data_IF_489393904197
#
_entry.id   IF_489393904197
#
_cell.length_a   1.000
_cell.length_b   1.000
_cell.length_c   1.000
_cell.angle_alpha   90.00
_cell.angle_beta   90.00
_cell.angle_gamma   90.00
#
_symmetry.space_group_name_H-M   'P 1'
#
loop_
_entity.id
_entity.type
_entity.pdbx_description
1 polymer ?
#
# COMPACT_ATOMS: atom_id res chain seq x y z
N UNK A 1 79.08 -9.72 -29.82
CA UNK A 1 77.45 -10.25 -29.86
C UNK A 1 77.09 -10.53 -28.62
N UNK A 2 75.86 -10.12 -28.32
CA UNK A 2 75.00 -10.44 -27.11
C UNK A 2 75.70 -10.09 -25.53
N UNK A 3 74.85 -9.38 -24.27
CA UNK A 3 73.78 -8.91 -24.50
C UNK A 3 73.48 -7.98 -23.13
N UNK A 4 73.80 -7.40 -22.52
CA UNK A 4 73.47 -6.80 -21.17
C UNK A 4 72.48 -6.99 -20.55
N UNK A 5 72.17 -7.70 -19.25
CA UNK A 5 70.96 -8.04 -18.56
C UNK A 5 70.48 -6.51 -17.84
N UNK A 6 69.75 -5.92 -17.59
CA UNK A 6 69.05 -4.75 -17.43
C UNK A 6 67.75 -5.61 -16.91
N UNK A 7 67.89 -5.02 -14.97
CA UNK A 7 66.71 -5.43 -14.47
C UNK A 7 65.59 -4.42 -14.86
N UNK A 8 64.73 -5.24 -15.16
CA UNK A 8 63.30 -4.22 -15.09
C UNK A 8 62.13 -4.47 -13.73
N UNK A 9 61.80 -3.87 -12.68
CA UNK A 9 61.46 -3.50 -11.98
C UNK A 9 60.22 -3.48 -12.42
N UNK A 10 59.27 -4.22 -12.26
CA UNK A 10 57.37 -4.16 -12.65
C UNK A 10 56.90 -3.56 -11.54
N UNK A 11 56.69 -2.18 -11.67
CA UNK A 11 55.82 -1.20 -11.05
C UNK A 11 54.16 -1.46 -10.88
N UNK A 12 53.56 -2.78 -10.27
CA UNK A 12 52.47 -2.95 -10.26
C UNK A 12 51.64 -1.91 -9.82
N UNK A 13 51.07 -1.27 -10.70
CA UNK A 13 50.36 0.16 -10.40
C UNK A 13 48.54 -0.56 -10.02
N UNK A 14 48.70 -0.75 -9.13
CA UNK A 14 47.24 -1.52 -8.12
C UNK A 14 46.42 0.11 -8.75
N UNK A 15 45.89 0.15 -9.52
CA UNK A 15 44.62 0.93 -9.87
C UNK A 15 43.59 0.60 -9.02
N UNK A 16 43.40 1.31 -7.62
CA UNK A 16 42.61 1.93 -6.26
C UNK A 16 41.34 1.89 -7.70
N UNK A 17 40.28 0.42 -8.08
CA UNK A 17 39.18 1.26 -7.93
C UNK A 17 38.54 1.87 -7.02
N UNK A 18 38.07 2.77 -6.97
CA UNK A 18 37.09 3.98 -5.90
C UNK A 18 35.54 3.41 -6.23
N UNK A 19 35.48 2.24 -5.25
CA UNK A 19 33.93 2.01 -4.86
C UNK A 19 33.49 3.30 -4.31
N UNK A 20 32.73 4.37 -5.25
CA UNK A 20 32.06 5.53 -4.64
C UNK A 20 31.52 4.54 -3.64
N UNK A 21 31.59 4.20 -2.40
CA UNK A 21 31.27 4.64 -1.13
C UNK A 21 29.65 5.45 -0.95
N UNK A 22 28.39 4.78 -0.90
CA UNK A 22 27.48 5.78 -0.62
C UNK A 22 28.13 6.33 1.19
N UNK A 23 27.68 8.12 0.69
CA UNK A 23 28.32 8.83 1.88
C UNK A 23 27.14 8.70 2.64
N UNK A 24 27.68 7.65 4.11
CA UNK A 24 26.27 7.64 5.05
C UNK A 24 26.34 9.16 5.21
N UNK A 25 25.04 9.54 5.40
CA UNK A 25 24.53 10.99 5.67
C UNK A 25 23.29 11.18 5.55
N UNK A 26 22.29 11.15 3.94
CA UNK A 26 21.13 11.61 4.53
C UNK A 26 20.00 10.44 4.27
N UNK A 27 19.43 11.13 5.27
CA UNK A 27 18.08 10.01 5.31
C UNK A 27 16.90 10.34 4.42
N UNK A 28 16.66 9.07 3.85
CA UNK A 28 15.47 9.17 2.90
C UNK A 28 14.59 10.03 3.53
N UNK A 29 13.15 10.64 3.37
CA UNK A 29 12.31 11.49 3.87
C UNK A 29 10.85 10.48 2.75
N UNK A 30 10.26 10.58 2.89
CA UNK A 30 8.52 10.60 2.37
C UNK A 30 7.58 10.74 3.39
N UNK A 31 6.14 10.92 3.14
CA UNK A 31 5.26 10.86 3.75
C UNK A 31 4.44 9.91 4.28
N UNK A 32 3.82 10.09 5.50
CA UNK A 32 2.36 9.34 5.92
C UNK A 32 2.12 8.24 5.09
N UNK A 33 1.66 7.10 5.05
CA UNK A 33 1.25 6.26 4.02
C UNK A 33 1.58 6.21 2.34
N UNK A 34 2.44 6.84 2.46
CA UNK A 34 3.00 6.64 0.60
C UNK A 34 3.78 5.74 0.36
N UNK A 35 4.11 5.51 -1.08
CA UNK A 35 4.99 4.35 -1.57
C UNK A 35 6.10 5.21 -1.98
N UNK A 36 7.46 4.07 -1.63
CA UNK A 36 8.55 4.93 -1.83
C UNK A 36 9.89 4.50 -2.72
N UNK A 37 10.85 4.42 -3.51
CA UNK A 37 11.62 3.67 -3.41
C UNK A 37 12.92 4.48 -3.24
N UNK A 38 13.34 3.02 -2.56
CA UNK A 38 15.09 3.17 -1.72
C UNK A 38 15.98 2.52 -2.20
N UNK A 39 16.95 2.51 -2.73
CA UNK A 39 18.24 1.74 -2.69
C UNK A 39 18.24 0.88 -2.01
N UNK A 40 18.55 -0.73 -2.32
CA UNK A 40 18.95 -2.05 -1.71
C UNK A 40 20.20 -2.00 -1.81
N UNK A 41 21.15 -2.40 -1.03
CA UNK A 41 22.25 -3.23 -0.38
C UNK A 41 22.54 -4.30 -0.88
N UNK A 42 21.22 -5.02 -1.06
CA UNK A 42 21.13 -6.66 -1.01
C UNK A 42 21.21 -6.78 -2.37
N UNK A 43 21.67 -8.07 -2.84
CA UNK A 43 21.27 -8.80 -3.98
C UNK A 43 20.17 -10.08 -3.76
N UNK A 44 19.65 -10.32 -2.33
CA UNK A 44 19.33 -11.12 -1.83
C UNK A 44 17.47 -11.68 -2.43
N UNK A 45 17.77 -13.07 -3.13
CA UNK A 45 16.30 -12.92 -3.82
C UNK A 45 15.22 -13.05 -2.45
N UNK A 46 15.33 -13.35 -1.52
CA UNK A 46 13.95 -13.03 -0.55
C UNK A 46 13.00 -11.26 -0.49
N UNK A 47 14.08 -10.26 -1.08
CA UNK A 47 13.85 -8.90 -0.89
C UNK A 47 12.50 -8.92 -2.61
N UNK A 48 11.19 -8.95 -1.91
CA UNK A 48 9.72 -8.31 -3.03
C UNK A 48 10.36 -7.02 -3.65
N UNK A 49 10.17 -6.33 -4.67
CA UNK A 49 9.52 -6.16 -5.51
C UNK A 49 10.95 -4.64 -5.59
N UNK A 50 11.75 -5.58 -5.64
CA UNK A 50 13.43 -5.10 -6.81
C UNK A 50 13.26 -5.10 -7.73
N UNK A 51 13.57 -3.71 -8.55
CA UNK A 51 13.85 -3.17 -9.16
C UNK A 51 15.64 -2.88 -9.86
N UNK A 52 15.66 -3.11 -10.86
CA UNK A 52 17.07 -2.69 -11.28
C UNK A 52 17.37 -2.30 -12.04
N UNK A 53 17.99 -0.81 -12.45
CA UNK A 53 18.45 -0.23 -13.21
C UNK A 53 19.53 0.46 -13.66
N UNK A 54 20.26 0.11 -14.72
CA UNK A 54 21.60 0.27 -15.08
C UNK A 54 22.58 -1.06 -14.24
N UNK A 55 23.07 -0.16 -13.02
CA UNK A 55 23.56 -1.43 -12.15
C UNK A 55 23.14 -1.14 -10.41
N UNK A 56 22.30 -0.36 -10.46
CA UNK A 56 21.48 0.20 -9.12
C UNK A 56 20.42 -0.40 -9.24
N UNK A 57 20.17 -1.21 -7.47
CA UNK A 57 19.10 -1.61 -7.43
C UNK A 57 18.43 -1.20 -6.21
N UNK A 58 17.26 -0.93 -6.31
CA UNK A 58 16.09 -0.71 -5.69
C UNK A 58 15.07 -1.40 -5.23
N UNK A 59 14.72 -0.68 -4.25
CA UNK A 59 13.07 -1.61 -3.74
C UNK A 59 12.54 -0.44 -3.77
N UNK A 60 11.04 -1.34 -3.92
CA UNK A 60 9.41 -0.60 -3.85
C UNK A 60 9.24 -0.93 -2.17
N UNK A 61 9.05 0.12 -0.97
CA UNK A 61 8.28 0.56 0.10
C UNK A 61 7.51 1.21 0.51
N UNK A 62 6.56 0.46 1.51
CA UNK A 62 5.38 1.29 1.70
C UNK A 62 6.02 2.33 3.44
N UNK A 63 5.26 3.24 3.59
CA UNK A 63 5.59 3.86 4.80
C UNK A 63 4.20 4.07 5.65
N UNK A 64 4.27 3.52 6.88
CA UNK A 64 3.21 3.64 7.82
C UNK A 64 2.57 4.90 7.94
N UNK A 65 1.18 4.53 7.87
CA UNK A 65 0.44 6.12 8.41
C UNK A 65 1.15 6.42 10.50
N UNK A 66 1.84 7.77 10.15
CA UNK A 66 2.16 8.03 11.67
C UNK A 66 1.68 9.63 12.19
N UNK A 67 0.97 9.93 13.56
CA UNK A 67 0.58 11.20 13.89
C UNK A 67 1.66 11.62 14.48
N UNK A 68 3.22 11.52 14.27
CA UNK A 68 4.44 12.07 14.39
C UNK A 68 4.95 11.67 13.97
N UNK A 69 6.69 12.41 13.30
CA UNK A 69 6.90 12.34 11.99
C UNK A 69 8.16 11.11 13.19
N UNK A 70 8.59 9.75 12.18
CA UNK A 70 8.78 8.70 12.64
C UNK A 70 10.28 7.68 12.13
N UNK A 71 11.39 7.86 12.60
CA UNK A 71 12.43 7.32 11.83
C UNK A 71 12.37 5.47 11.61
N UNK A 72 12.54 5.67 10.57
CA UNK A 72 11.95 3.78 10.53
C UNK A 72 13.48 3.00 9.96
N UNK A 73 13.65 1.62 9.94
CA UNK A 73 14.79 1.48 9.32
C UNK A 73 14.07 0.43 8.23
N UNK A 74 14.28 0.38 7.28
CA UNK A 74 13.84 -0.95 5.96
C UNK A 74 15.13 -0.99 5.18
N UNK A 75 14.96 -2.35 4.80
CA UNK A 75 16.42 -2.69 4.09
C UNK A 75 17.51 -2.59 4.16
N UNK A 76 18.12 -1.79 5.38
CA UNK A 76 19.53 -1.14 5.71
C UNK A 76 19.62 0.31 5.53
N UNK A 77 18.29 0.90 5.18
CA UNK A 77 17.87 2.23 4.74
C UNK A 77 17.36 2.61 5.76
N UNK A 78 17.49 3.93 6.58
CA UNK A 78 17.26 5.10 7.29
C UNK A 78 16.07 5.58 6.55
N UNK A 79 14.76 5.65 6.64
CA UNK A 79 13.89 6.64 6.11
C UNK A 79 13.03 7.08 7.38
N UNK A 80 13.07 8.52 7.06
CA UNK A 80 12.21 9.32 8.13
C UNK A 80 11.02 9.36 7.41
N UNK A 81 10.25 8.83 8.21
CA UNK A 81 8.57 8.84 7.57
C UNK A 81 7.51 10.32 8.06
N UNK A 82 7.33 11.58 7.07
CA UNK A 82 7.25 12.60 7.99
C UNK A 82 5.31 12.49 8.39
N UNK A 83 4.96 13.39 9.21
CA UNK A 83 3.97 13.43 9.11
C UNK A 83 2.92 14.25 8.05
N UNK A 84 1.50 13.62 7.73
CA UNK A 84 1.17 14.55 7.21
C UNK A 84 -0.51 15.56 8.45
N UNK A 85 -0.48 16.20 8.36
CA UNK A 85 -2.01 16.61 8.39
C UNK A 85 -3.07 16.92 7.38
N UNK A 86 -3.25 15.52 7.35
CA UNK A 86 -4.83 15.32 6.65
C UNK A 86 -6.55 15.80 6.48
N UNK A 87 -6.21 17.20 7.86
CA UNK A 87 -7.42 17.56 7.90
C UNK A 87 -8.47 16.18 9.05
N UNK A 88 -9.52 16.85 9.09
CA UNK A 88 -10.69 16.07 9.69
C UNK A 88 -11.86 15.85 9.07
N UNK A 89 -12.40 14.71 9.68
CA UNK A 89 -13.57 13.86 9.14
C UNK A 89 -14.83 14.43 9.90
N UNK A 90 -15.82 14.67 9.78
CA UNK A 90 -16.76 14.81 10.75
C UNK A 90 -18.22 14.13 10.12
N UNK A 91 -18.83 13.10 10.62
CA UNK A 91 -20.28 12.40 10.20
C UNK A 91 -20.58 12.14 11.35
N UNK A 92 -21.75 12.32 11.13
CA UNK A 92 -22.92 11.33 12.21
C UNK A 92 -23.10 10.24 11.70
N UNK A 93 -23.37 9.25 12.10
CA UNK A 93 -24.06 8.12 12.36
C UNK A 93 -26.16 8.02 12.82
N UNK A 94 -26.37 7.19 12.28
CA UNK A 94 -27.95 7.80 13.10
C UNK A 94 -28.12 6.61 13.71
N UNK A 95 -27.74 5.13 13.05
CA UNK A 95 -27.44 4.07 13.95
C UNK A 95 -26.56 3.93 15.03
N UNK A 96 -27.00 4.22 16.10
CA UNK A 96 -26.00 4.58 17.22
C UNK A 96 -25.41 3.13 17.59
N UNK A 97 -26.04 1.98 17.69
CA UNK A 97 -25.04 0.73 17.89
C UNK A 97 -23.78 0.45 17.18
N UNK A 98 -23.57 1.34 15.83
CA UNK A 98 -22.74 0.87 15.37
C UNK A 98 -21.79 2.15 16.27
N UNK A 99 -21.79 2.88 17.20
CA UNK A 99 -21.11 3.81 17.29
C UNK A 99 -20.62 3.57 18.94
N UNK A 100 -21.86 3.11 19.44
CA UNK A 100 -21.57 3.32 20.94
C UNK A 100 -22.02 0.86 21.20
N UNK A 101 -21.29 0.07 20.78
CA UNK A 101 -21.43 -0.78 20.70
C UNK A 101 -21.86 -1.81 22.00
N UNK A 102 -22.50 -2.80 21.79
CA UNK A 102 -23.16 -3.61 23.25
C UNK A 102 -21.72 -4.72 23.13
N UNK A 103 -22.07 -5.30 24.48
CA UNK A 103 -20.71 -6.69 24.55
C UNK A 103 -20.58 -7.30 23.32
N UNK A 104 -22.21 -7.72 22.75
CA UNK A 104 -22.33 -8.91 21.87
C UNK A 104 -21.75 -8.33 20.61
N UNK A 105 -22.00 -7.14 19.98
CA UNK A 105 -21.50 -6.37 19.13
C UNK A 105 -19.47 -6.33 18.80
N UNK A 106 -19.36 -6.04 20.03
CA UNK A 106 -17.57 -5.93 20.41
C UNK A 106 -17.37 -7.36 20.25
N UNK A 107 -18.33 -8.19 20.72
CA UNK A 107 -17.43 -9.64 20.27
C UNK A 107 -17.26 -10.10 18.95
N UNK A 108 -18.42 -9.45 18.11
CA UNK A 108 -18.45 -9.95 16.88
C UNK A 108 -16.91 -9.05 15.92
N UNK A 109 -17.43 -8.19 16.35
CA UNK A 109 -15.90 -7.05 15.75
C UNK A 109 -14.73 -7.35 15.65
N UNK A 110 -14.48 -7.91 17.19
CA UNK A 110 -13.03 -8.15 17.49
C UNK A 110 -13.09 -9.82 16.88
N UNK A 111 -14.05 -10.50 16.42
CA UNK A 111 -13.83 -11.96 15.77
C UNK A 111 -13.07 -11.49 14.23
N UNK A 112 -14.54 -10.70 13.89
CA UNK A 112 -14.06 -10.31 12.20
C UNK A 112 -12.79 -9.64 11.76
N UNK A 113 -12.22 -8.94 12.82
CA UNK A 113 -10.85 -8.38 13.07
C UNK A 113 -9.88 -9.19 12.66
N UNK A 114 -9.93 -10.16 13.32
CA UNK A 114 -8.77 -11.13 13.32
C UNK A 114 -8.75 -12.08 11.80
N UNK A 115 -10.18 -12.54 11.74
CA UNK A 115 -10.66 -12.93 10.11
C UNK A 115 -9.50 -12.10 8.59
N UNK A 116 -10.10 -10.79 8.87
CA UNK A 116 -9.61 -9.91 8.29
C UNK A 116 -7.93 -9.62 7.92
N UNK A 117 -7.35 -9.71 9.63
CA UNK A 117 -5.93 -10.25 9.93
C UNK A 117 -5.32 -11.41 9.26
N UNK A 118 -6.12 -12.32 9.42
CA UNK A 118 -5.62 -13.91 9.00
C UNK A 118 -5.63 -13.49 6.93
N UNK A 119 -6.70 -13.44 6.19
CA UNK A 119 -6.70 -12.89 5.35
C UNK A 119 -5.63 -11.90 4.68
N UNK A 120 -5.07 -10.78 5.10
CA UNK A 120 -3.93 -10.29 5.02
C UNK A 120 -2.20 -10.62 5.42
N UNK A 121 -2.79 -11.66 5.94
CA UNK A 121 -1.66 -12.56 6.58
C UNK A 121 -0.57 -13.36 5.59
N UNK A 122 -1.19 -13.66 4.98
CA UNK A 122 -0.81 -14.99 3.79
C UNK A 122 -0.86 -14.28 2.38
N UNK A 123 0.35 -14.13 1.33
CA UNK A 123 0.05 -13.49 -0.09
C UNK A 123 0.41 -14.41 -1.07
N UNK A 124 -0.25 -14.27 -2.12
CA UNK A 124 0.27 -15.68 -3.25
C UNK A 124 1.58 -14.80 -3.77
N UNK A 125 2.40 -16.04 -4.37
CA UNK A 125 4.03 -15.29 -4.99
C UNK A 125 3.26 -16.02 -6.94
N UNK A 126 2.33 -16.71 -6.97
CA UNK A 126 1.57 -16.42 -8.45
C UNK A 126 1.66 -15.53 -9.22
N UNK A 127 1.01 -13.86 -7.95
CA UNK A 127 1.01 -12.92 -9.40
C UNK A 127 1.92 -12.11 -8.65
N UNK A 128 2.52 -11.65 -9.99
CA UNK A 128 3.56 -9.95 -9.50
C UNK A 128 2.77 -9.33 -9.90
N UNK A 129 2.56 -8.50 -9.29
CA UNK A 129 2.07 -6.92 -9.44
C UNK A 129 2.43 -5.80 -9.84
N UNK A 130 2.03 -5.41 -11.39
CA UNK A 130 2.51 -3.79 -11.92
C UNK A 130 2.12 -2.95 -11.40
N UNK A 131 1.50 -2.79 -9.95
CA UNK A 131 0.93 -1.49 -9.78
C UNK A 131 0.45 -0.34 -10.18
N UNK A 132 0.22 -0.69 -11.79
CA UNK A 132 -0.67 0.23 -12.50
C UNK A 132 -2.34 0.28 -12.39
N UNK A 133 -2.64 0.78 -11.22
CA UNK A 133 -3.71 0.91 -10.81
C UNK A 133 -4.75 1.34 -11.69
N UNK A 134 -5.97 1.06 -11.92
CA UNK A 134 -7.15 1.84 -12.29
C UNK A 134 -8.20 2.04 -11.12
N UNK A 135 -9.31 3.19 -11.02
CA UNK A 135 -9.91 3.51 -10.06
C UNK A 135 -10.91 2.33 -10.24
N UNK A 136 -11.54 1.90 -8.94
CA UNK A 136 -11.98 0.30 -9.07
C UNK A 136 -13.92 1.40 -9.19
N UNK A 137 -14.39 2.32 -8.89
CA UNK A 137 -15.52 3.09 -9.90
C UNK A 137 -15.36 4.49 -10.29
N UNK A 138 -16.09 5.31 -10.96
CA UNK A 138 -15.36 6.41 -12.08
C UNK A 138 -15.67 7.65 -11.42
N UNK A 139 -16.62 7.17 -9.92
CA UNK A 139 -16.75 8.43 -9.10
C UNK A 139 -15.92 9.14 -8.23
N UNK A 140 -15.71 9.81 -7.94
CA UNK A 140 -14.86 11.62 -7.21
C UNK A 140 -14.81 10.87 -6.12
N UNK A 141 -13.13 11.32 -5.25
CA UNK A 141 -13.02 11.42 -3.89
C UNK A 141 -14.11 12.12 -3.35
N UNK A 142 -14.66 11.47 -2.20
CA UNK A 142 -15.86 11.90 -1.22
C UNK A 142 -15.04 12.48 -0.16
N UNK A 143 -14.05 11.17 0.39
CA UNK A 143 -13.04 11.25 1.59
C UNK A 143 -11.70 10.76 1.45
N UNK A 144 -10.50 11.70 0.98
CA UNK A 144 -9.07 11.32 1.01
C UNK A 144 -8.72 10.30 2.32
N UNK A 145 -7.75 9.91 2.12
CA UNK A 145 -6.83 9.12 3.31
C UNK A 145 -6.10 9.78 4.57
N UNK A 146 -6.40 9.25 5.43
CA UNK A 146 -5.36 9.72 6.46
C UNK A 146 -6.28 10.70 7.61
N UNK A 147 -7.67 11.35 6.80
CA UNK A 147 -8.68 12.09 7.64
C UNK A 147 -8.66 12.08 9.26
N UNK A 148 -8.44 12.58 9.75
CA UNK A 148 -8.69 12.26 11.10
C UNK A 148 -10.42 12.12 11.78
N UNK A 149 -10.82 11.51 12.04
CA UNK A 149 -12.54 10.88 11.79
C UNK A 149 -12.96 11.51 13.51
N UNK A 150 -13.88 12.10 13.05
CA UNK A 150 -15.04 12.13 14.42
C UNK A 150 -16.12 11.26 13.67
N UNK A 151 -16.63 10.66 14.60
CA UNK A 151 -18.11 10.22 14.49
C UNK A 151 -19.20 10.53 16.01
N UNK A 152 -20.54 10.97 15.62
CA UNK A 152 -20.93 11.33 16.72
C UNK A 152 -20.32 12.55 17.68
N UNK A 153 -19.39 13.08 16.58
CA UNK A 153 -18.27 14.70 17.69
C UNK A 153 -17.57 13.59 18.52
N UNK A 154 -17.32 12.72 18.45
CA UNK A 154 -16.32 11.32 19.17
C UNK A 154 -14.85 11.60 18.73
N UNK A 155 -13.70 11.21 18.95
CA UNK A 155 -12.73 11.06 17.84
C UNK A 155 -12.55 9.40 18.14
N UNK A 156 -11.96 9.13 16.25
CA UNK A 156 -12.04 8.19 16.22
C UNK A 156 -10.58 7.52 15.04
N UNK A 157 -10.68 6.50 14.96
CA UNK A 157 -9.34 6.13 14.21
C UNK A 157 -9.14 6.82 13.09
N UNK A 158 -8.00 7.27 12.39
CA UNK A 158 -7.91 7.93 10.59
C UNK A 158 -8.20 6.96 9.80
N UNK A 159 -8.73 7.78 8.80
CA UNK A 159 -9.17 7.01 7.67
C UNK A 159 -8.29 6.52 6.86
N UNK A 160 -8.10 5.41 7.15
CA UNK A 160 -6.64 4.95 6.11
C UNK A 160 -7.04 4.24 4.85
N UNK A 161 -8.21 5.11 4.31
CA UNK A 161 -8.45 4.27 3.19
C UNK A 161 -9.01 5.73 2.40
N UNK A 162 -9.46 5.30 0.75
CA UNK A 162 -10.14 6.34 -0.17
C UNK A 162 -11.49 5.85 -0.19
N UNK A 163 -12.55 7.28 0.27
CA UNK A 163 -14.28 7.05 -0.17
C UNK A 163 -14.18 7.47 -1.62
N UNK A 164 -14.51 6.65 -2.21
CA UNK A 164 -15.32 7.21 -3.51
C UNK A 164 -16.70 7.55 -4.31
N UNK A 165 -17.63 8.23 -4.92
CA UNK A 165 -18.99 9.08 -4.89
C UNK A 165 -19.24 7.33 -5.61
N UNK A 166 -20.14 6.66 -5.79
CA UNK A 166 -21.14 5.95 -5.82
C UNK A 166 -22.39 5.60 -6.04
N UNK A 167 -23.06 5.40 -6.60
CA UNK A 167 -25.06 4.97 -6.33
C UNK A 167 -24.88 4.32 -5.99
N UNK A 168 -25.93 3.44 -5.24
CA UNK A 168 -25.74 1.77 -5.10
C UNK A 168 -26.12 1.34 -6.22
N UNK A 169 -25.90 -0.23 -6.21
CA UNK A 169 -25.90 -0.55 -7.61
C UNK A 169 -24.31 -0.32 -8.49
N UNK A 170 -23.50 0.78 -8.47
CA UNK A 170 -22.71 1.10 -9.31
C UNK A 170 -21.92 0.04 -9.62
N UNK A 171 -21.34 -0.55 -10.62
CA UNK A 171 -20.66 -1.52 -10.86
C UNK A 171 -18.83 -1.57 -9.98
N UNK A 172 -18.43 -2.23 -9.36
CA UNK A 172 -16.95 -2.25 -9.00
C UNK A 172 -15.86 -3.07 -9.49
N UNK A 173 -14.85 -2.56 -9.99
CA UNK A 173 -14.21 -3.22 -10.67
C UNK A 173 -12.84 -3.77 -9.62
N UNK A 174 -12.02 -4.91 -10.41
CA UNK A 174 -11.23 -4.97 -9.56
C UNK A 174 -9.71 -3.82 -10.65
N UNK A 175 -9.01 -3.32 -9.46
CA UNK A 175 -8.17 -2.14 -10.19
C UNK A 175 -6.54 -2.96 -10.50
N UNK A 176 -6.55 -3.93 -10.65
CA UNK A 176 -5.28 -4.36 -10.88
C UNK A 176 -5.28 -6.20 -10.56
N UNK A 177 -5.03 -7.13 -11.31
CA UNK A 177 -5.35 -8.22 -11.29
C UNK A 177 -4.78 -9.49 -9.73
N UNK A 178 -5.79 -10.01 -9.30
CA UNK A 178 -5.78 -10.51 -7.93
C UNK A 178 -6.47 -11.87 -7.67
N UNK A 179 -6.19 -12.17 -6.61
CA UNK A 179 -7.23 -13.49 -6.20
C UNK A 179 -7.83 -13.30 -4.86
N UNK A 180 -9.16 -13.51 -5.23
CA UNK A 180 -10.05 -13.10 -4.22
C UNK A 180 -10.13 -13.79 -2.28
N UNK A 181 -9.46 -13.43 -1.59
CA UNK A 181 -8.69 -13.98 -0.32
C UNK A 181 -9.94 -13.91 0.75
N UNK A 182 -11.14 -12.81 0.68
CA UNK A 182 -11.90 -12.33 1.71
C UNK A 182 -13.38 -12.12 0.99
N UNK A 183 -14.52 -13.06 0.89
CA UNK A 183 -15.43 -12.12 1.05
C UNK A 183 -16.55 -12.54 2.59
N UNK A 184 -17.23 -11.52 2.74
CA UNK A 184 -18.03 -11.39 3.77
C UNK A 184 -18.58 -10.20 4.60
N UNK A 185 -19.94 -10.55 5.55
CA UNK A 185 -20.64 -9.53 5.71
C UNK A 185 -19.93 -9.18 7.84
N UNK A 186 -19.45 -7.78 7.66
CA UNK A 186 -18.55 -7.27 8.68
C UNK A 186 -19.12 -6.30 9.77
N UNK A 187 -19.31 -6.28 10.72
CA UNK A 187 -20.00 -5.28 11.57
C UNK A 187 -19.75 -3.99 11.28
N UNK A 188 -18.59 -3.91 11.05
CA UNK A 188 -18.66 -1.86 10.20
C UNK A 188 -18.19 -2.20 8.69
N UNK A 189 -17.68 -2.58 8.42
CA UNK A 189 -17.19 -2.73 6.82
C UNK A 189 -18.40 -3.45 6.02
N UNK A 190 -19.44 -4.07 6.57
CA UNK A 190 -20.41 -4.34 5.45
C UNK A 190 -20.09 -5.45 4.96
N UNK A 191 -21.04 -5.76 3.95
CA UNK A 191 -20.08 -6.09 2.29
C UNK A 191 -18.79 -5.96 2.12
N UNK A 192 -18.21 -6.99 2.27
CA UNK A 192 -16.36 -7.05 1.69
C UNK A 192 -16.06 -7.80 0.93
N UNK A 193 -15.23 -7.62 -0.43
CA UNK A 193 -14.51 -8.19 -0.62
C UNK A 193 -12.77 -7.70 -0.01
N UNK A 194 -11.79 -8.75 -0.17
CA UNK A 194 -10.03 -8.38 -0.29
C UNK A 194 -9.88 -9.24 -1.36
N UNK A 195 -8.81 -8.57 -2.44
CA UNK A 195 -8.29 -8.71 -3.56
C UNK A 195 -6.72 -9.08 -3.05
N UNK A 196 -6.05 -10.29 -3.14
CA UNK A 196 -4.17 -10.39 -3.01
C UNK A 196 -4.27 -10.32 -4.21
N UNK A 197 -2.76 -9.13 -4.89
CA UNK A 197 -2.61 -8.92 -5.61
C UNK A 197 -1.09 -9.84 -5.77
N UNK A 198 -0.51 -10.13 -4.70
CA UNK A 198 0.59 -10.57 -4.59
C UNK A 198 1.64 -10.28 -3.94
N UNK A 199 2.88 -11.14 -3.63
CA UNK A 199 3.87 -10.57 -3.01
C UNK A 199 3.63 -9.68 -1.68
N UNK A 200 2.24 -9.27 -1.06
CA UNK A 200 1.98 -8.94 0.06
C UNK A 200 1.23 -7.19 -0.23
N UNK A 201 0.79 -7.04 -1.54
CA UNK A 201 0.13 -6.06 -1.93
C UNK A 201 -1.69 -6.82 -1.61
N UNK A 202 -2.63 -5.82 -1.20
CA UNK A 202 -3.72 -6.10 -0.93
C UNK A 202 -4.33 -5.03 -1.25
N UNK A 203 -5.81 -5.07 -1.87
CA UNK A 203 -6.84 -4.31 -1.71
C UNK A 203 -8.24 -4.64 -1.46
N UNK A 204 -8.97 -3.23 -0.58
CA UNK A 204 -10.43 -4.67 0.41
C UNK A 204 -11.27 -3.17 -0.36
N UNK A 205 -12.64 -3.76 -1.01
CA UNK A 205 -13.68 -2.79 -1.02
C UNK A 205 -15.07 -3.46 0.45
N UNK A 206 -15.67 -2.04 0.98
CA UNK A 206 -16.20 -2.60 2.05
C UNK A 206 -17.59 -1.02 1.63
N UNK A 207 -18.42 -2.06 2.38
CA UNK A 207 -19.97 -1.29 2.04
C UNK A 207 -20.78 -1.54 1.19
N UNK A 208 -20.22 -3.02 0.53
CA UNK A 208 -20.87 -2.98 -0.80
C UNK A 208 -22.27 -3.40 -0.65
N UNK A 209 -22.88 -3.72 -1.29
CA UNK A 209 -24.39 -4.37 -1.51
C UNK A 209 -24.36 -5.53 -2.04
N UNK A 210 -23.31 -5.74 -2.72
CA UNK A 210 -23.31 -7.25 -3.06
C UNK A 210 -21.85 -7.55 -3.60
N UNK A 211 -21.60 -8.83 -3.02
CA UNK A 211 -20.15 -9.74 -4.34
C UNK A 211 -20.57 -10.36 -5.04
N UNK A 212 -19.96 -10.21 -6.44
CA UNK A 212 -19.79 -10.92 -7.73
C UNK A 212 -18.85 -12.06 -7.41
N UNK A 213 -18.01 -12.40 -6.68
CA UNK A 213 -16.75 -13.26 -6.58
C UNK A 213 -17.14 -14.02 -5.30
N UNK A 214 -16.34 -14.82 -5.45
CA UNK A 214 -16.42 -15.60 -4.30
C UNK A 214 -14.69 -16.01 -3.79
N UNK A 215 -14.09 -16.14 -2.52
CA UNK A 215 -13.35 -16.39 -2.03
C UNK A 215 -12.36 -17.69 -3.38
N UNK A 216 -11.33 -17.62 -3.63
CA UNK A 216 -10.51 -17.79 -4.62
C UNK A 216 -10.32 -18.23 -5.96
N UNK A 217 -11.71 -16.82 -6.46
CA UNK A 217 -11.60 -16.77 -7.61
C UNK A 217 -10.75 -15.92 -7.80
N UNK A 218 -9.98 -15.74 -9.49
CA UNK A 218 -8.91 -15.27 -10.32
C UNK A 218 -9.58 -14.49 -10.59
N UNK A 219 -9.03 -12.67 -10.50
CA UNK A 219 -9.85 -11.68 -11.34
C UNK A 219 -8.83 -10.80 -11.99
N UNK A 220 -9.30 -10.29 -13.24
CA UNK A 220 -7.88 -9.49 -14.08
C UNK A 220 -8.84 -8.68 -14.02
N UNK A 221 -7.72 -7.48 -13.83
CA UNK A 221 -8.12 -5.74 -14.29
C UNK A 221 -9.18 -5.41 -14.53
N UNK A 222 -10.07 -4.78 -14.28
CA UNK A 222 -11.29 -4.51 -14.88
C UNK A 222 -12.34 -5.46 -14.84
N UNK A 223 -12.01 -6.83 -14.30
CA UNK A 223 -13.39 -7.41 -13.90
C UNK A 223 -14.06 -6.76 -12.87
N UNK A 224 -15.65 -7.20 -12.68
CA UNK A 224 -16.49 -6.73 -11.98
C UNK A 224 -16.80 -7.47 -10.84
N UNK A 225 -16.09 -7.05 -9.72
CA UNK A 225 -16.08 -8.03 -8.45
C UNK A 225 -17.45 -7.72 -7.06
N UNK A 226 -18.21 -6.43 -7.37
CA UNK A 226 -19.40 -6.85 -6.86
C UNK A 226 -20.23 -5.04 -6.91
N UNK A 227 -20.94 -4.42 -6.01
CA UNK A 227 -21.41 -3.38 -6.51
C UNK A 227 -21.58 -2.79 -5.44
N UNK A 228 -21.30 -1.21 -5.35
CA UNK A 228 -21.60 -0.85 -4.76
C UNK A 228 -23.11 -0.10 -3.82
N UNK A 229 -22.82 -0.37 -2.46
CA UNK A 229 -23.50 -0.16 -1.78
C UNK A 229 -23.98 0.74 -0.24
N UNK A 230 -24.36 0.31 0.65
CA UNK A 230 -24.52 1.20 2.11
C UNK A 230 -24.64 0.18 2.87
N UNK A 231 -23.78 -1.09 2.74
CA UNK A 231 -24.17 -1.71 3.95
C UNK A 231 -22.86 -1.56 5.40
N UNK A 232 -22.91 -2.06 6.64
CA UNK A 232 -22.14 -1.31 7.81
C UNK A 232 -22.40 0.14 8.77
N UNK A 233 -21.47 0.49 8.76
CA UNK A 233 -21.16 1.31 9.30
C UNK A 233 -21.14 3.03 8.98
N UNK A 234 -21.91 3.16 7.81
CA UNK A 234 -21.73 4.66 6.90
C UNK A 234 -23.41 5.89 7.12
N UNK A 235 -22.60 6.51 6.32
CA UNK A 235 -24.01 7.36 5.97
C UNK A 235 -24.82 7.18 4.72
N UNK A 236 -24.46 6.35 4.16
CA UNK A 236 -24.98 6.64 2.89
C UNK A 236 -24.07 5.78 1.59
N UNK A 237 -24.56 5.74 0.40
CA UNK A 237 -23.80 4.75 -0.57
C UNK A 237 -22.50 5.73 -1.28
N UNK A 238 -21.40 4.34 -1.13
CA UNK A 238 -20.13 5.18 -1.70
C UNK A 238 -18.99 3.34 -1.41
N UNK A 239 -18.32 3.76 -2.21
CA UNK A 239 -16.76 2.43 -2.13
C UNK A 239 -16.20 3.10 -1.16
N UNK A 240 -16.02 2.70 -0.09
CA UNK A 240 -14.43 2.63 0.60
C UNK A 240 -13.64 1.84 -0.02
N UNK A 241 -12.39 1.87 -0.52
CA UNK A 241 -11.47 1.44 -0.70
C UNK A 241 -9.65 1.76 0.06
N UNK A 242 -10.18 0.26 0.27
CA UNK A 242 -8.17 0.28 0.93
C UNK A 242 -7.41 -0.41 0.23
N UNK A 243 -5.95 -0.19 0.25
CA UNK A 243 -4.74 -0.73 -0.28
C UNK A 243 -3.49 -0.82 0.91
N UNK A 244 -3.36 -2.26 1.10
CA UNK A 244 -2.16 -2.58 1.71
C UNK A 244 -1.18 -3.06 1.61
N UNK A 245 0.15 -2.35 1.42
CA UNK A 245 1.31 -3.18 1.01
C UNK A 245 2.63 -2.84 1.96
N UNK A 246 3.20 -4.33 1.71
CA UNK A 246 3.62 -4.40 2.61
C UNK A 246 4.01 -4.21 4.35
N UNK A 247 2.78 -4.65 5.14
CA UNK A 247 2.01 -4.79 5.79
C UNK A 247 1.38 -3.14 6.33
N UNK A 248 1.56 -2.83 5.58
CA UNK A 248 1.05 -1.07 6.06
C UNK A 248 -0.22 -0.95 5.38
N UNK A 249 -0.96 -0.09 5.20
CA UNK A 249 -2.37 0.92 4.71
C UNK A 249 -1.31 2.17 4.26
N UNK A 250 -2.09 2.42 2.78
CA UNK A 250 -1.07 3.12 1.64
C UNK A 250 -2.00 3.96 1.12
N UNK A 251 -1.84 5.38 0.85
CA UNK A 251 -3.06 6.14 0.34
C UNK A 251 -3.15 5.18 -1.11
N UNK A 252 -4.65 4.96 -1.35
CA UNK A 252 -4.98 4.59 -2.85
C UNK A 252 -4.70 5.91 -3.66
N UNK A 253 -5.25 6.76 -3.38
CA UNK A 253 -5.34 8.02 -4.66
C UNK A 253 -3.68 8.62 -5.43
N UNK A 254 -2.42 8.10 -4.82
CA UNK A 254 -1.46 8.41 -5.35
C UNK A 254 -1.24 6.60 -6.34
N UNK A 255 -2.18 5.54 -6.41
CA UNK A 255 -1.58 4.44 -7.18
C UNK A 255 -2.05 4.96 -8.65
N UNK A 256 -3.60 5.28 -8.74
CA UNK A 256 -4.35 5.62 -9.81
C UNK A 256 -3.53 6.86 -10.38
N UNK A 257 -2.70 7.13 -10.32
CA UNK A 257 -2.27 8.64 -11.28
C UNK A 257 -1.30 7.62 -12.46
N UNK A 258 -1.77 8.52 -13.35
CA UNK A 258 -0.57 7.80 -14.45
C UNK A 258 1.01 8.09 -14.24
N UNK A 259 1.44 6.98 -14.97
CA UNK A 259 2.85 6.66 -14.77
C UNK A 259 3.61 6.41 -13.02
N UNK A 260 2.42 6.25 -12.30
CA UNK A 260 2.99 6.02 -11.14
C UNK A 260 4.19 5.62 -10.52
N UNK A 261 4.45 4.08 -11.10
CA UNK A 261 5.77 3.45 -10.55
C UNK A 261 7.22 4.31 -11.19
N UNK A 262 7.06 4.50 -12.60
CA UNK A 262 7.96 5.90 -13.10
C UNK A 262 8.43 6.84 -13.04
N UNK A 263 7.18 7.34 -12.32
CA UNK A 263 7.49 8.62 -11.13
C UNK A 263 8.22 8.65 -9.97
N UNK A 264 8.20 7.57 -8.93
CA UNK A 264 8.96 7.35 -8.23
C UNK A 264 10.20 6.81 -8.32
N UNK A 265 10.47 6.20 -9.64
CA UNK A 265 11.73 5.81 -10.34
C UNK A 265 12.55 6.60 -10.80
N UNK A 266 12.08 7.78 -10.99
CA UNK A 266 12.85 9.18 -11.55
C UNK A 266 13.00 9.88 -10.40
N UNK A 267 12.46 9.94 -9.18
CA UNK A 267 12.36 10.53 -8.01
C UNK A 267 13.81 10.04 -7.49
N UNK A 268 13.36 8.67 -7.63
CA UNK A 268 14.74 8.28 -6.53
C UNK A 268 15.78 8.22 -7.31
N UNK A 269 15.93 7.73 -8.94
CA UNK A 269 17.21 8.50 -9.49
C UNK A 269 17.75 9.47 -9.38
N UNK A 270 17.22 10.34 -9.21
CA UNK A 270 17.57 11.74 -9.35
C UNK A 270 18.17 12.15 -7.69
N UNK A 271 17.46 11.60 -6.83
CA UNK A 271 18.30 11.44 -5.07
C UNK A 271 19.60 10.61 -4.92
N UNK A 272 19.64 9.71 -5.90
CA UNK A 272 21.03 8.96 -5.93
C UNK A 272 22.16 8.84 -6.84
#
# INVERSE_FOLDING_TARGET
>A
MLQKRSNYFSIICLALIAFAGFTSGEVIEGKSGEIIIIPSLSNNHQDKFVIKQDSKIFQLVSLPFVKNDLLITRHDVDVRVKQVNFGESRITIADTSKVDLSKTDQMRANKEAILIKQALSTSTNEITPSFQFISPVPGAITSPFGKQRFINGQPRSAHLALDLAGSEGTPIKAPLKGMVVLVGDFFYTGHTVILDHGYGLFSSYSHMSEAKVRVGDFVEQSNLIGLVGSTGRVTGPHLHWTVYFDGNKVNPESLVKESYLSTLLKIAINKT
#
